data_IF_466638849110
#
_entry.id   IF_466638849110
#
_cell.length_a   1.000
_cell.length_b   1.000
_cell.length_c   1.000
_cell.angle_alpha   90.00
_cell.angle_beta   90.00
_cell.angle_gamma   90.00
#
_symmetry.space_group_name_H-M   'P 1'
#
loop_
_entity.id
_entity.type
_entity.pdbx_description
1 polymer ?
#
# COMPACT_ATOMS: atom_id res chain seq x y z
N UNK A 1 10.94 6.39 27.72
CA UNK A 1 11.58 6.73 26.52
C UNK A 1 10.90 7.77 25.61
N UNK A 2 11.17 8.89 24.50
CA UNK A 2 11.27 9.76 24.27
C UNK A 2 10.85 9.32 22.48
N UNK A 3 9.19 9.53 22.38
CA UNK A 3 9.36 8.87 20.48
C UNK A 3 10.27 9.76 19.83
N UNK A 4 10.72 8.96 18.91
CA UNK A 4 11.36 9.23 17.72
C UNK A 4 10.74 9.68 16.75
N UNK A 5 10.75 11.13 16.09
CA UNK A 5 10.22 11.98 14.70
C UNK A 5 11.12 12.10 13.98
N UNK A 6 10.77 10.90 12.83
CA UNK A 6 12.10 11.54 12.12
C UNK A 6 11.65 12.49 10.77
N UNK A 7 12.19 13.10 10.24
CA UNK A 7 11.58 13.94 8.98
C UNK A 7 11.14 12.82 7.82
N UNK A 8 9.66 13.69 7.62
CA UNK A 8 9.23 12.89 6.60
C UNK A 8 9.74 13.52 5.10
N UNK A 9 10.46 12.40 4.54
CA UNK A 9 10.89 12.75 3.39
C UNK A 9 10.57 13.12 2.37
N UNK A 10 8.71 12.66 2.04
CA UNK A 10 8.29 12.99 0.89
C UNK A 10 8.08 12.33 -0.42
N UNK A 11 8.85 11.12 -0.08
CA UNK A 11 9.62 10.48 -1.28
C UNK A 11 7.80 9.18 -1.27
N UNK A 12 6.99 9.22 -0.47
CA UNK A 12 6.09 7.94 -0.67
C UNK A 12 5.46 8.38 -2.14
N UNK A 13 6.21 7.53 -2.99
CA UNK A 13 5.50 6.90 -4.30
C UNK A 13 4.99 5.14 -4.71
N UNK A 14 3.79 5.07 -4.46
CA UNK A 14 3.56 4.03 -4.09
C UNK A 14 3.26 3.53 -5.50
N UNK A 15 3.65 2.20 -6.09
CA UNK A 15 3.62 1.61 -6.90
C UNK A 15 3.29 0.25 -6.91
N UNK A 16 2.83 -0.72 -8.32
CA UNK A 16 2.13 -2.11 -8.28
C UNK A 16 3.73 -2.94 -8.22
N UNK A 17 3.68 -3.75 -7.50
CA UNK A 17 4.96 -4.96 -7.71
C UNK A 17 4.25 -6.20 -8.46
N UNK A 18 5.14 -6.32 -9.06
CA UNK A 18 4.84 -8.17 -9.87
C UNK A 18 4.67 -8.98 -8.50
N UNK A 19 4.85 -8.82 -7.38
CA UNK A 19 4.89 -9.75 -6.09
C UNK A 19 3.12 -9.77 -5.88
N UNK A 20 2.99 -10.79 -4.90
CA UNK A 20 1.65 -10.91 -4.18
C UNK A 20 1.95 -10.78 -3.10
N UNK A 21 1.24 -10.97 -1.85
CA UNK A 21 1.10 -11.45 -0.47
C UNK A 21 -0.26 -11.81 -0.13
N UNK A 22 -0.27 -12.87 0.07
CA UNK A 22 -1.53 -13.81 0.53
C UNK A 22 -2.48 -13.78 -0.53
N UNK A 23 -1.79 -13.88 -1.79
CA UNK A 23 -2.82 -14.10 -3.09
C UNK A 23 -3.44 -12.63 -3.30
N UNK A 24 -3.35 -11.18 -2.20
CA UNK A 24 -3.26 -10.00 -2.62
C UNK A 24 -2.14 -9.44 -3.61
N UNK A 25 -2.51 -8.23 -4.84
CA UNK A 25 -1.49 -7.86 -5.45
C UNK A 25 -0.75 -6.78 -4.35
N UNK A 26 0.36 -6.87 -4.35
CA UNK A 26 1.41 -5.87 -3.56
C UNK A 26 1.83 -4.59 -4.48
N UNK A 27 1.93 -3.84 -3.39
CA UNK A 27 2.92 -2.52 -3.45
C UNK A 27 3.31 -2.30 -2.82
N UNK A 28 4.49 -1.09 -3.01
CA UNK A 28 5.47 -0.90 -2.47
C UNK A 28 5.91 0.87 -2.84
N UNK A 29 5.72 1.30 -1.42
CA UNK A 29 6.35 2.43 -2.08
C UNK A 29 8.01 2.91 -2.40
N UNK A 30 8.33 3.56 -3.48
CA UNK A 30 9.60 3.40 -4.02
C UNK A 30 10.78 4.17 -3.15
N UNK A 31 9.98 5.11 -2.07
CA UNK A 31 10.60 5.93 -1.92
C UNK A 31 11.05 5.63 0.06
N UNK A 32 10.50 5.16 0.46
CA UNK A 32 10.65 3.92 2.01
C UNK A 32 11.39 2.80 2.25
N UNK A 33 10.86 2.01 0.47
CA UNK A 33 10.33 0.44 0.50
C UNK A 33 9.26 -0.16 1.83
N UNK A 34 8.37 0.65 2.00
CA UNK A 34 6.90 -0.10 2.87
C UNK A 34 6.29 -0.77 2.13
N UNK A 35 5.75 -1.77 2.07
CA UNK A 35 4.75 -2.90 1.70
C UNK A 35 3.20 -2.54 2.24
N UNK A 36 2.62 -2.77 1.01
CA UNK A 36 0.82 -2.69 1.34
C UNK A 36 -0.17 -3.98 0.77
N UNK A 37 -0.60 -4.36 1.22
CA UNK A 37 -1.61 -5.04 0.66
C UNK A 37 -3.25 -4.81 0.76
N UNK A 38 -4.26 -4.46 0.56
CA UNK A 38 -5.45 -4.22 0.70
C UNK A 38 -6.20 -4.48 1.90
N UNK A 39 -5.69 -5.89 2.58
CA UNK A 39 -6.35 -6.62 4.02
C UNK A 39 -5.53 -5.45 5.05
N UNK A 40 -5.02 -4.68 4.92
CA UNK A 40 -4.26 -4.11 5.88
C UNK A 40 -5.48 -3.02 6.15
N UNK A 41 -4.88 -2.43 7.65
CA UNK A 41 -6.47 -1.58 8.14
C UNK A 41 -6.34 -0.05 8.13
N UNK A 42 -4.91 -0.21 7.48
CA UNK A 42 -4.73 1.41 6.97
C UNK A 42 -4.34 1.59 5.28
N UNK A 43 -4.45 2.60 5.12
CA UNK A 43 -4.55 3.19 3.62
C UNK A 43 -3.43 4.01 3.53
N UNK A 44 -2.40 3.66 2.36
CA UNK A 44 -1.26 4.59 1.86
C UNK A 44 -1.66 6.36 1.79
N UNK A 45 -1.15 6.83 1.72
CA UNK A 45 -0.74 8.50 1.32
C UNK A 45 0.50 8.83 1.05
N UNK A 46 0.30 9.75 -0.54
CA UNK A 46 1.41 10.39 -0.32
C UNK A 46 2.09 11.21 0.45
N UNK A 47 2.99 12.02 0.11
CA UNK A 47 3.59 13.00 1.00
C UNK A 47 2.57 13.83 1.04
N UNK A 48 1.98 14.59 0.48
CA UNK A 48 1.00 15.61 0.30
C UNK A 48 -0.57 15.45 1.20
N UNK A 49 -0.67 14.17 1.77
CA UNK A 49 -1.99 13.35 1.94
C UNK A 49 -2.60 12.81 1.13
N UNK A 50 -2.38 13.59 -0.49
CA UNK A 50 -3.39 12.36 -1.63
C UNK A 50 -3.23 10.93 -1.37
N UNK A 51 -4.05 10.85 -1.99
CA UNK A 51 -4.09 9.18 -2.35
C UNK A 51 -3.03 8.80 -3.87
N UNK A 52 -2.17 8.08 -3.53
CA UNK A 52 -1.52 7.21 -4.99
C UNK A 52 -2.32 6.94 -5.70
N UNK A 53 -2.39 7.17 -7.44
CA UNK A 53 -3.22 6.24 -8.00
C UNK A 53 -2.75 4.60 -8.02
N UNK A 54 -2.32 4.23 -7.81
CA UNK A 54 -2.35 2.73 -7.58
C UNK A 54 -2.96 2.22 -6.41
N UNK A 55 -2.92 3.12 -5.69
CA UNK A 55 -3.93 2.86 -3.96
C UNK A 55 -5.20 2.98 -4.70
N UNK A 56 -5.60 3.99 -4.90
CA UNK A 56 -6.46 4.18 -5.75
C UNK A 56 -7.27 3.08 -6.59
N UNK A 57 -6.60 2.50 -7.74
CA UNK A 57 -7.30 1.45 -8.43
C UNK A 57 -7.44 0.26 -7.62
N UNK A 58 -6.40 -0.04 -7.14
CA UNK A 58 -6.45 -1.15 -6.11
C UNK A 58 -7.46 -1.28 -5.29
N UNK A 59 -7.99 -0.01 -4.76
CA UNK A 59 -9.18 0.06 -3.48
C UNK A 59 -10.90 -0.02 -4.24
N UNK A 60 -10.55 0.25 -6.19
CA UNK A 60 -11.86 0.21 -7.27
C UNK A 60 -11.74 -0.85 -7.50
N UNK A 61 -10.52 -2.44 -7.49
CA UNK A 61 -10.61 -3.39 -7.77
C UNK A 61 -12.08 -3.86 -7.16
N UNK A 62 -12.67 -4.77 -8.00
CA UNK A 62 -13.94 -5.63 -6.75
C UNK A 62 -12.87 -6.37 -6.07
N UNK A 63 -12.86 -6.92 -4.61
CA UNK A 63 -13.02 -7.74 -4.41
C UNK A 63 -12.82 -8.74 -4.89
N UNK A 64 -11.49 -9.80 -5.31
CA UNK A 64 -11.93 -10.59 -6.38
C UNK A 64 -12.78 -12.07 -5.46
N UNK A 65 -13.48 -12.81 -6.06
CA UNK A 65 -14.05 -13.82 -5.48
C UNK A 65 -13.05 -14.77 -4.82
N UNK A 66 -12.80 -14.79 -3.51
CA UNK A 66 -12.05 -15.71 -3.27
C UNK A 66 -12.40 -16.95 -3.31
N UNK A 67 -11.77 -18.01 -4.07
CA UNK A 67 -11.97 -19.20 -4.30
C UNK A 67 -12.02 -19.73 -3.08
N UNK A 68 -13.13 -20.13 -2.56
CA UNK A 68 -12.96 -21.22 -1.08
C UNK A 68 -11.79 -22.30 -0.91
N UNK A 69 -11.10 -21.98 -0.46
CA UNK A 69 -9.94 -22.89 -0.26
C UNK A 69 -11.18 -23.82 0.98
N UNK A 70 -11.21 -25.12 -0.28
CA UNK A 70 -12.22 -26.19 0.07
C UNK A 70 -11.15 -27.22 1.12
#
# INVERSE_FOLDING_TARGET
MPLTIAPCRQLCDWVRTPGSYDGQPLLACRGCGSQWVRSEPWTPAQADGSRPYAVLEELRRPASPSSPSG
#
